data_IF_778873797949
#
_entry.id   IF_778873797949
#
_cell.length_a   1.000
_cell.length_b   1.000
_cell.length_c   1.000
_cell.angle_alpha   90.00
_cell.angle_beta   90.00
_cell.angle_gamma   90.00
#
_symmetry.space_group_name_H-M   'P 1'
#
loop_
_entity.id
_entity.type
_entity.pdbx_description
1 polymer ?
#
# COMPACT_ATOMS: atom_id res chain seq x y z
N UNK A 1 26.24 -2.05 14.17
CA UNK A 1 25.97 -2.92 13.15
C UNK A 1 26.13 -2.51 12.12
N UNK A 2 26.67 -3.35 11.36
CA UNK A 2 26.53 -2.95 9.82
C UNK A 2 25.40 -3.28 8.99
N UNK A 3 25.02 -1.83 8.36
CA UNK A 3 23.68 -1.75 7.83
C UNK A 3 23.86 -2.96 6.60
N UNK A 4 23.86 -3.91 6.66
CA UNK A 4 23.69 -5.05 5.73
C UNK A 4 22.46 -4.39 4.79
N UNK A 5 22.68 -3.72 3.55
CA UNK A 5 21.33 -3.21 2.64
C UNK A 5 20.93 -4.21 2.17
N UNK A 6 21.56 -5.48 2.16
CA UNK A 6 20.87 -7.28 1.69
C UNK A 6 19.84 -7.36 1.94
N UNK A 7 20.06 -7.37 3.77
CA UNK A 7 18.94 -7.75 4.79
C UNK A 7 17.15 -6.65 4.55
N UNK A 8 17.77 -5.59 4.32
CA UNK A 8 16.85 -4.50 3.85
C UNK A 8 15.94 -4.94 2.81
N UNK A 9 16.70 -5.00 1.71
CA UNK A 9 15.72 -5.75 0.57
C UNK A 9 15.08 -6.89 0.59
N UNK A 10 15.40 -7.90 1.38
CA UNK A 10 15.03 -9.08 1.38
C UNK A 10 13.85 -9.15 2.63
N UNK A 11 13.64 -8.32 3.50
CA UNK A 11 12.73 -7.53 4.00
C UNK A 11 11.43 -7.14 3.56
N UNK A 12 12.38 -6.07 2.45
CA UNK A 12 11.13 -5.58 1.92
C UNK A 12 10.80 -6.52 1.33
N UNK A 13 10.97 -7.43 0.28
CA UNK A 13 10.72 -8.63 -0.77
C UNK A 13 9.65 -9.43 0.06
N UNK A 14 9.77 -10.18 1.58
CA UNK A 14 9.17 -10.57 2.23
C UNK A 14 7.66 -10.04 2.44
N UNK A 15 8.01 -8.65 2.85
CA UNK A 15 6.12 -7.91 3.06
C UNK A 15 6.37 -7.33 1.97
N UNK A 16 6.37 -7.27 0.50
CA UNK A 16 5.36 -7.34 -0.38
C UNK A 16 5.13 -8.45 -1.44
N UNK A 17 6.06 -9.81 -0.94
CA UNK A 17 5.16 -10.66 -0.84
C UNK A 17 3.98 -11.43 -0.49
N UNK A 18 3.92 -10.75 0.88
CA UNK A 18 2.78 -11.13 1.66
C UNK A 18 1.49 -10.06 1.35
N UNK A 19 1.92 -8.67 1.25
CA UNK A 19 0.70 -7.62 0.68
C UNK A 19 0.54 -8.39 -0.93
N UNK A 20 1.33 -9.10 -1.91
CA UNK A 20 0.22 -9.67 -2.97
C UNK A 20 -0.80 -10.60 -2.59
N UNK A 21 -0.16 -11.89 -1.91
CA UNK A 21 -0.88 -12.95 -1.27
C UNK A 21 -2.45 -12.14 -0.49
N UNK A 22 -2.21 -10.82 0.32
CA UNK A 22 -3.32 -10.73 1.06
C UNK A 22 -4.24 -9.55 0.38
N UNK A 23 -3.55 -9.29 -0.90
CA UNK A 23 -4.37 -8.17 -2.37
C UNK A 23 -5.47 -9.63 -3.15
N UNK A 24 -4.44 -10.69 -3.76
CA UNK A 24 -5.38 -11.81 -4.07
C UNK A 24 -6.88 -12.13 -3.25
N UNK A 25 -6.06 -12.56 -2.07
CA UNK A 25 -6.93 -13.16 -0.65
C UNK A 25 -8.52 -11.99 -0.45
N UNK A 26 -7.84 -10.62 -0.31
CA UNK A 26 -9.04 -9.57 -0.59
C UNK A 26 -10.07 -9.78 -1.31
N UNK A 27 -9.32 -9.62 -2.70
CA UNK A 27 -10.10 -9.71 -3.96
C UNK A 27 -10.97 -11.11 -3.87
N UNK A 28 -10.85 -12.23 -3.78
CA UNK A 28 -11.62 -13.17 -3.26
C UNK A 28 -12.82 -13.01 -2.42
N UNK A 29 -12.23 -12.79 -1.20
CA UNK A 29 -13.45 -12.41 -0.36
C UNK A 29 -14.22 -11.48 -0.92
N UNK A 30 -13.65 -10.46 -1.02
CA UNK A 30 -14.71 -9.04 -1.59
C UNK A 30 -15.40 -9.35 -2.92
N UNK A 31 -15.03 -10.41 -3.74
CA UNK A 31 -15.58 -10.64 -4.49
C UNK A 31 -17.32 -10.99 -4.39
N UNK A 32 -17.69 -11.80 -3.24
CA UNK A 32 -18.93 -12.02 -2.68
C UNK A 32 -19.72 -11.12 -2.06
N UNK A 33 -19.22 -10.24 -1.94
CA UNK A 33 -19.79 -8.97 -0.96
C UNK A 33 -20.43 -7.94 -2.08
N UNK A 34 -21.39 -7.50 -2.17
CA UNK A 34 -22.00 -6.47 -3.20
C UNK A 34 -21.48 -5.01 -2.39
N UNK A 35 -20.22 -4.81 -2.26
CA UNK A 35 -20.30 -3.03 -1.84
C UNK A 35 -19.33 -2.36 -3.01
N UNK A 36 -19.88 -0.97 -3.04
CA UNK A 36 -19.52 0.05 -4.35
C UNK A 36 -17.85 0.26 -4.34
N UNK A 37 -17.28 -0.13 -3.13
CA UNK A 37 -15.88 0.30 -2.96
C UNK A 37 -15.44 -0.77 -2.15
N UNK A 38 -14.39 -2.03 -3.12
CA UNK A 38 -14.07 -2.91 -2.32
C UNK A 38 -12.68 -2.70 -1.19
N UNK A 39 -13.06 -2.99 -0.01
CA UNK A 39 -12.19 -2.28 1.14
C UNK A 39 -11.14 -3.47 0.96
N UNK A 40 -9.65 -2.69 1.20
CA UNK A 40 -8.50 -3.71 1.14
C UNK A 40 -7.58 -3.09 2.06
N UNK A 41 -7.09 -4.80 2.31
CA UNK A 41 -6.52 -5.67 3.79
C UNK A 41 -4.65 -5.10 3.88
N UNK A 42 -4.18 -4.58 2.39
CA UNK A 42 -3.02 -4.75 1.99
C UNK A 42 -1.89 -3.39 3.01
N UNK A 43 -3.27 -2.39 3.42
CA UNK A 43 -2.42 -1.63 4.09
C UNK A 43 -2.21 -2.00 5.32
N UNK A 44 -2.29 -3.11 6.31
CA UNK A 44 -1.95 -3.82 7.73
C UNK A 44 -0.44 -3.88 7.85
N UNK A 45 0.21 -5.08 6.66
CA UNK A 45 1.47 -5.28 6.24
C UNK A 45 2.54 -4.05 6.35
N UNK A 46 2.17 -2.88 5.79
CA UNK A 46 3.08 -1.33 5.45
C UNK A 46 2.59 -0.61 6.75
N UNK A 47 1.97 -0.61 7.69
CA UNK A 47 1.60 -0.40 8.72
C UNK A 47 2.97 -0.90 9.47
N UNK A 48 2.67 -2.23 9.42
CA UNK A 48 3.31 -3.19 10.59
C UNK A 48 5.46 -2.59 10.23
N UNK A 49 5.51 -2.70 8.59
CA UNK A 49 6.41 -2.68 8.37
C UNK A 49 7.26 -1.26 8.61
N UNK A 50 6.67 -0.41 8.80
CA UNK A 50 7.10 1.19 8.52
C UNK A 50 6.93 1.23 10.25
N UNK A 51 6.07 0.53 10.91
CA UNK A 51 6.68 0.54 12.90
C UNK A 51 8.10 -0.03 12.90
N UNK A 52 7.75 -1.22 12.90
CA UNK A 52 9.70 -1.83 12.42
C UNK A 52 10.41 -1.59 12.19
N UNK A 53 10.51 -1.27 11.10
CA UNK A 53 11.87 -1.03 10.18
C UNK A 53 11.98 0.29 9.38
N UNK A 54 11.08 1.21 10.19
CA UNK A 54 11.06 2.78 10.21
C UNK A 54 10.70 3.15 8.94
N UNK A 55 10.54 4.69 8.51
CA UNK A 55 9.27 5.47 7.68
C UNK A 55 9.68 5.21 6.27
N UNK A 56 11.57 4.97 5.93
CA UNK A 56 12.07 4.78 4.60
C UNK A 56 11.71 3.57 4.24
N UNK A 57 11.37 2.24 4.83
CA UNK A 57 10.92 1.21 4.41
C UNK A 57 9.27 0.87 4.45
N UNK A 58 8.72 2.02 5.32
CA UNK A 58 6.77 2.24 5.09
C UNK A 58 6.59 2.85 4.01
N UNK A 59 7.57 3.84 3.31
CA UNK A 59 7.53 4.33 2.28
C UNK A 59 7.16 3.56 1.41
N UNK A 60 8.68 3.01 0.98
CA UNK A 60 8.84 1.96 -0.04
C UNK A 60 8.08 0.92 -0.66
N UNK A 61 7.27 0.26 0.60
CA UNK A 61 5.99 -0.71 0.50
C UNK A 61 4.76 -0.04 0.05
N UNK A 62 4.74 1.20 0.95
CA UNK A 62 3.72 2.01 0.15
C UNK A 62 3.16 2.58 -1.00
N UNK A 63 4.74 3.05 -1.64
CA UNK A 63 4.43 3.15 -2.96
C UNK A 63 3.82 2.08 -3.90
N UNK A 64 4.93 0.58 -3.83
CA UNK A 64 5.19 -0.35 -4.48
C UNK A 64 3.13 -1.38 -3.98
N UNK A 65 2.80 -0.66 -2.73
CA UNK A 65 0.73 -0.59 -2.73
C UNK A 65 0.69 0.14 -3.43
N UNK A 66 0.86 1.26 -3.74
CA UNK A 66 -0.05 2.23 -4.69
C UNK A 66 0.38 1.86 -6.35
N UNK A 67 1.03 1.41 -6.68
CA UNK A 67 1.60 0.86 -8.20
C UNK A 67 0.65 -0.74 -8.12
N UNK A 68 1.12 -1.37 -7.02
CA UNK A 68 -0.36 -2.71 -7.30
C UNK A 68 -1.71 -2.42 -7.25
N UNK A 69 -1.86 -1.30 -6.59
CA UNK A 69 -3.34 -0.63 -6.69
C UNK A 69 -3.63 -0.17 -7.64
N UNK A 70 -2.59 0.66 -8.73
CA UNK A 70 -2.90 0.83 -9.99
C UNK A 70 -3.17 0.12 -10.94
N UNK A 71 -2.28 -1.05 -10.73
CA UNK A 71 -2.18 -2.59 -12.18
C UNK A 71 -3.51 -3.37 -11.59
N UNK A 72 -4.19 -3.20 -10.65
CA UNK A 72 -5.07 -4.37 -9.75
C UNK A 72 -6.49 -3.71 -10.96
N UNK A 73 -6.37 -2.33 -10.23
CA UNK A 73 -7.65 -1.17 -11.23
C UNK A 73 -7.72 -1.11 -12.58
N UNK A 74 -6.49 -1.33 -13.19
CA UNK A 74 -6.20 -1.54 -14.81
C UNK A 74 -7.15 -2.70 -15.46
N UNK A 75 -6.56 -3.54 -14.56
CA UNK A 75 -6.97 -5.31 -14.94
C UNK A 75 -8.61 -5.86 -14.37
N UNK A 76 -9.08 -5.32 -13.49
CA UNK A 76 -10.38 -5.35 -12.95
C UNK A 76 -11.06 -3.72 -13.06
N UNK A 77 -11.62 -3.64 -13.94
CA UNK A 77 -12.33 -3.00 -14.00
C UNK A 77 -13.82 -2.47 -13.38
N UNK A 78 -13.59 -1.72 -12.14
CA UNK A 78 -14.79 -1.42 -11.17
C UNK A 78 -15.20 0.56 -11.55
N UNK A 79 -16.69 0.41 -11.38
CA UNK A 79 -17.06 1.91 -11.72
C UNK A 79 -16.20 3.00 -11.30
N UNK A 80 -15.50 2.84 -9.81
CA UNK A 80 -14.21 3.86 -9.28
C UNK A 80 -12.94 3.72 -9.93
N UNK A 81 -12.79 2.75 -10.84
CA UNK A 81 -11.18 1.97 -10.78
C UNK A 81 -10.93 4.12 -11.66
N UNK A 82 -11.73 4.89 -11.99
CA UNK A 82 -11.17 6.09 -13.04
C UNK A 82 -10.17 6.80 -11.69
N UNK A 83 -11.12 6.71 -10.48
CA UNK A 83 -9.96 7.80 -9.43
C UNK A 83 -8.65 6.80 -8.83
N UNK A 84 -7.96 6.06 -9.60
CA UNK A 84 -7.46 4.90 -9.33
C UNK A 84 -6.34 4.39 -10.40
N UNK A 85 -6.59 4.29 -11.59
CA UNK A 85 -5.82 4.28 -12.71
C UNK A 85 -6.21 5.33 -13.84
N UNK A 86 -5.11 6.18 -14.44
CA UNK A 86 -5.23 6.70 -15.50
C UNK A 86 -5.85 6.43 -17.10
N UNK A 87 -5.64 4.62 -16.97
CA UNK A 87 -5.80 3.98 -18.37
C UNK A 87 -7.22 3.61 -18.58
N UNK A 88 -8.63 4.27 -17.73
CA UNK A 88 -9.57 4.04 -17.87
C UNK A 88 -10.41 5.46 -18.38
N UNK A 89 -11.71 5.47 -19.49
CA UNK A 89 -12.06 6.46 -20.18
C UNK A 89 -12.51 6.98 -18.95
N UNK A 90 -12.24 8.85 -19.48
CA UNK A 90 -11.96 9.66 -18.50
C UNK A 90 -10.64 10.31 -18.18
N UNK A 91 -9.60 9.04 -18.09
CA UNK A 91 -8.65 9.28 -16.93
C UNK A 91 -7.46 10.40 -16.93
N UNK A 92 -7.46 10.71 -15.60
CA UNK A 92 -6.84 12.50 -15.45
C UNK A 92 -5.18 11.50 -14.88
N UNK A 93 -4.42 12.57 -15.31
CA UNK A 93 -2.75 12.24 -14.82
C UNK A 93 -2.78 12.77 -13.25
N UNK A 94 -3.86 13.07 -12.41
CA UNK A 94 -3.87 13.08 -10.83
C UNK A 94 -4.44 12.13 -10.34
N UNK A 95 -5.22 10.91 -11.32
CA UNK A 95 -5.20 9.76 -10.48
C UNK A 95 -3.92 8.98 -9.99
N UNK A 96 -2.68 9.16 -10.17
CA UNK A 96 -1.95 8.58 -9.97
C UNK A 96 -1.43 9.25 -8.79
N UNK A 97 -1.60 10.30 -8.65
CA UNK A 97 -0.99 11.23 -7.53
C UNK A 97 -2.12 10.59 -6.22
N UNK A 98 -3.34 10.48 -6.67
CA UNK A 98 -4.29 10.02 -5.53
C UNK A 98 -4.08 8.71 -5.32
N UNK A 99 -3.45 7.82 -6.15
CA UNK A 99 -3.60 6.52 -5.89
C UNK A 99 -1.98 6.33 -4.99
N UNK A 100 -0.98 7.11 -4.94
CA UNK A 100 0.48 6.62 -4.41
C UNK A 100 0.44 7.70 -3.54
N UNK A 101 0.12 8.73 -3.50
CA UNK A 101 0.29 9.72 -1.77
C UNK A 101 -0.32 9.14 -0.89
N UNK A 102 -1.16 8.98 -0.82
CA UNK A 102 -2.01 8.96 0.31
C UNK A 102 -1.44 7.47 0.94
N UNK A 103 -1.11 5.88 -0.16
CA UNK A 103 -0.27 5.21 0.11
C UNK A 103 1.08 5.17 0.60
N UNK A 104 1.65 5.94 -0.05
CA UNK A 104 3.09 6.43 0.96
C UNK A 104 2.95 6.79 2.36
N UNK A 105 1.83 7.60 2.40
CA UNK A 105 1.44 8.80 3.62
C UNK A 105 1.01 7.36 4.76
N UNK A 106 0.54 6.42 4.55
CA UNK A 106 -0.03 5.08 5.15
C UNK A 106 0.64 4.98 6.04
N UNK A 107 2.17 4.93 4.94
CA UNK A 107 3.68 4.30 4.85
C UNK A 107 4.28 5.00 6.14
N UNK A 108 4.34 6.42 6.18
CA UNK A 108 4.89 7.58 7.03
C UNK A 108 4.35 7.70 8.19
N UNK A 109 3.25 7.77 8.33
CA UNK A 109 2.64 9.29 9.53
C UNK A 109 2.25 7.60 10.40
N UNK A 110 2.31 6.58 10.38
CA UNK A 110 2.51 5.20 11.54
C UNK A 110 3.66 5.41 12.67
N UNK A 111 4.48 5.99 11.69
CA UNK A 111 6.11 5.79 12.15
C UNK A 111 6.21 6.80 13.19
N UNK A 112 5.63 8.17 12.74
CA UNK A 112 6.38 9.02 13.25
C UNK A 112 4.98 9.47 14.62
N UNK A 113 3.59 8.94 14.54
CA UNK A 113 3.00 9.02 15.48
C UNK A 113 3.53 8.10 16.79
N UNK A 114 3.89 6.75 16.38
CA UNK A 114 4.18 5.84 17.34
C UNK A 114 5.52 6.28 18.08
N UNK A 115 6.14 7.14 17.68
CA UNK A 115 7.99 7.62 17.61
C UNK A 115 7.11 8.89 18.95
N UNK A 116 6.38 9.56 18.62
CA UNK A 116 6.25 11.16 19.13
C UNK A 116 5.44 10.35 20.54
N UNK A 117 4.39 9.32 20.66
CA UNK A 117 3.74 8.41 21.64
C UNK A 117 4.67 8.06 22.64
N UNK A 118 6.03 7.24 22.05
CA UNK A 118 6.42 6.78 22.80
C UNK A 118 8.08 7.61 23.15
N UNK A 119 8.26 8.67 23.37
CA UNK A 119 8.97 10.07 23.60
C UNK A 119 7.56 10.92 24.84
N UNK A 120 6.79 10.36 24.77
CA UNK A 120 6.34 11.23 25.93
C UNK A 120 5.69 10.51 26.84
N UNK A 121 6.31 9.28 26.72
CA UNK A 121 6.69 8.22 28.42
C UNK A 121 8.32 8.67 28.77
#
# INVERSE_FOLDING_TARGET
MKKNKSNQIATIAIFFAVMIVINILSSIIFNILPVPIKPTIVHIPVIIASIIYGPRVGACLGALMGLMSMTHNTIILLPTSYLFSPFVENGNVYSIIIAVVPRILIGIIPYFIYKWIKNRK
#
